data_IF_639592161696
#
_entry.id   IF_639592161696
#
_cell.length_a   1.000
_cell.length_b   1.000
_cell.length_c   1.000
_cell.angle_alpha   90.00
_cell.angle_beta   90.00
_cell.angle_gamma   90.00
#
_symmetry.space_group_name_H-M   'P 1'
#
loop_
_entity.id
_entity.type
_entity.pdbx_description
1 polymer ?
#
# COMPACT_ATOMS: atom_id res chain seq x y z
N UNK A 1 -27.43 -17.86 54.99
CA UNK A 1 -26.38 -17.46 55.15
C UNK A 1 -25.46 -18.02 54.14
N UNK A 2 -24.87 -17.20 53.51
CA UNK A 2 -23.62 -18.18 52.32
C UNK A 2 -22.23 -17.95 53.24
N UNK A 3 -21.43 -19.27 53.35
CA UNK A 3 -19.81 -19.05 53.41
C UNK A 3 -19.12 -18.27 52.52
N UNK A 4 -18.53 -17.16 53.00
CA UNK A 4 -17.28 -16.53 52.34
C UNK A 4 -15.61 -17.56 52.45
N UNK A 5 -15.68 -17.73 51.16
CA UNK A 5 -14.12 -18.59 50.90
C UNK A 5 -12.99 -18.11 51.07
N UNK A 6 -12.41 -18.88 51.93
CA UNK A 6 -10.55 -18.53 51.95
C UNK A 6 -9.71 -18.39 51.40
N UNK A 7 -9.06 -17.28 51.39
CA UNK A 7 -7.52 -16.77 50.46
C UNK A 7 -6.50 -17.47 50.88
N UNK A 8 -6.36 -17.79 50.04
CA UNK A 8 -4.41 -18.48 50.20
C UNK A 8 -3.70 -17.56 50.44
N UNK A 9 -2.46 -18.08 51.22
CA UNK A 9 -1.13 -17.50 51.71
C UNK A 9 -0.08 -17.22 50.39
N UNK A 10 0.39 -16.08 50.22
CA UNK A 10 1.29 -15.68 49.49
C UNK A 10 2.27 -16.25 49.68
N UNK A 11 3.01 -16.61 48.78
CA UNK A 11 4.69 -16.52 48.42
C UNK A 11 5.42 -15.85 48.24
N UNK A 12 6.73 -16.21 49.21
CA UNK A 12 7.80 -14.95 49.32
C UNK A 12 8.59 -15.03 48.13
N UNK A 13 9.08 -13.81 47.78
CA UNK A 13 9.79 -13.72 46.87
C UNK A 13 11.45 -13.98 46.55
N UNK A 14 11.86 -14.99 45.54
CA UNK A 14 13.23 -15.13 45.44
C UNK A 14 14.12 -13.82 44.66
N UNK A 15 15.00 -13.62 45.56
CA UNK A 15 15.90 -12.87 44.98
C UNK A 15 16.85 -13.80 44.35
N UNK A 16 17.13 -13.59 42.70
CA UNK A 16 18.42 -13.71 41.90
C UNK A 16 19.51 -12.97 41.88
N UNK A 17 19.99 -13.81 41.99
CA UNK A 17 21.77 -12.93 42.31
C UNK A 17 22.18 -12.23 41.03
N UNK A 18 22.76 -11.19 40.91
CA UNK A 18 23.36 -10.61 40.13
C UNK A 18 25.13 -10.89 39.97
N UNK A 19 25.25 -11.39 38.30
CA UNK A 19 26.23 -11.56 38.01
C UNK A 19 26.64 -10.64 37.20
N UNK A 20 28.00 -10.09 38.12
CA UNK A 20 28.72 -8.99 37.09
C UNK A 20 29.54 -9.43 35.92
N UNK A 21 29.00 -9.09 34.65
CA UNK A 21 29.80 -9.10 33.52
C UNK A 21 30.61 -8.13 33.40
N UNK A 22 32.13 -8.72 33.24
CA UNK A 22 33.18 -7.66 32.97
C UNK A 22 33.29 -7.48 31.15
N UNK A 23 33.11 -6.42 31.27
CA UNK A 23 33.40 -5.42 29.68
C UNK A 23 34.61 -5.45 29.67
N UNK A 24 35.01 -6.43 28.43
CA UNK A 24 36.56 -6.45 27.62
C UNK A 24 36.16 -5.13 26.65
N UNK A 25 36.99 -3.92 26.61
CA UNK A 25 36.88 -3.66 25.40
C UNK A 25 38.22 -3.78 24.06
N UNK A 26 37.68 -4.45 23.05
CA UNK A 26 38.39 -4.64 22.23
C UNK A 26 38.31 -3.11 21.03
N UNK A 27 39.02 -2.33 20.86
CA UNK A 27 39.10 -1.86 20.22
C UNK A 27 39.64 -2.15 18.94
N UNK A 28 38.48 -2.22 18.26
CA UNK A 28 38.71 -2.57 16.93
C UNK A 28 38.51 -1.02 15.99
N UNK A 29 39.95 -1.07 15.20
CA UNK A 29 40.40 -0.06 14.13
C UNK A 29 39.37 -0.03 12.85
N UNK A 30 38.34 0.28 12.60
CA UNK A 30 37.58 0.74 11.48
C UNK A 30 38.97 1.14 10.40
N UNK A 31 39.02 0.54 9.55
CA UNK A 31 40.05 1.35 8.53
C UNK A 31 38.53 1.94 8.00
N UNK A 32 38.58 3.23 7.46
CA UNK A 32 37.16 4.53 6.17
C UNK A 32 37.91 4.12 5.47
N UNK A 33 37.45 2.95 4.32
CA UNK A 33 37.37 3.01 3.53
C UNK A 33 36.43 4.04 2.24
N UNK A 34 37.16 4.91 1.78
CA UNK A 34 36.22 6.89 1.21
C UNK A 34 35.70 5.29 -0.15
N UNK A 35 34.76 4.98 0.21
CA UNK A 35 33.94 4.44 -0.75
C UNK A 35 33.45 5.77 -1.63
N UNK A 36 33.65 6.38 -2.77
CA UNK A 36 33.33 7.19 -3.28
C UNK A 36 32.02 6.60 -4.12
N UNK A 37 30.50 6.76 -3.37
CA UNK A 37 29.27 5.96 -3.79
C UNK A 37 29.01 7.35 -4.92
N UNK A 38 29.30 7.24 -6.36
CA UNK A 38 28.37 7.58 -7.24
C UNK A 38 26.86 7.03 -6.49
N UNK A 39 26.57 8.38 -6.18
CA UNK A 39 24.81 8.34 -6.16
C UNK A 39 24.35 8.27 -7.36
N UNK A 40 24.10 7.13 -8.32
CA UNK A 40 23.86 6.83 -9.33
C UNK A 40 21.83 7.63 -8.76
N UNK A 41 22.01 8.78 -9.54
CA UNK A 41 20.79 9.49 -9.69
C UNK A 41 19.33 8.33 -9.86
N UNK A 42 19.07 8.65 -8.82
CA UNK A 42 17.87 7.73 -8.55
C UNK A 42 16.70 8.37 -9.18
N UNK A 43 16.77 7.34 -10.32
CA UNK A 43 15.82 8.22 -11.22
C UNK A 43 14.67 8.78 -11.77
N UNK A 44 14.54 9.82 -11.53
CA UNK A 44 13.82 10.37 -11.07
C UNK A 44 12.17 10.03 -11.48
N UNK A 45 12.25 9.47 -12.29
CA UNK A 45 10.83 8.69 -12.76
C UNK A 45 10.35 6.79 -12.89
N UNK A 46 11.29 6.60 -11.30
CA UNK A 46 10.59 5.06 -10.83
C UNK A 46 9.65 4.99 -10.27
N UNK A 47 8.05 4.73 -10.91
CA UNK A 47 7.04 4.91 -10.55
C UNK A 47 6.81 4.06 -9.62
N UNK A 48 7.77 3.12 -9.05
CA UNK A 48 7.58 2.43 -8.00
C UNK A 48 8.68 2.71 -6.46
N UNK A 49 8.13 2.10 -5.37
CA UNK A 49 8.93 2.84 -4.04
C UNK A 49 8.59 1.21 -3.05
N UNK A 50 9.58 1.63 -2.53
CA UNK A 50 9.38 0.50 -0.90
C UNK A 50 10.13 -0.95 -1.32
N UNK A 51 9.27 -1.60 -0.19
CA UNK A 51 10.11 -3.48 -0.48
C UNK A 51 8.63 -4.20 -0.94
N UNK A 52 7.90 -3.79 -1.66
CA UNK A 52 6.81 -4.20 -2.61
C UNK A 52 6.66 -3.29 -3.73
N UNK A 53 7.56 -4.23 -5.36
CA UNK A 53 6.93 -3.35 -6.54
C UNK A 53 5.47 -3.36 -6.35
N UNK A 54 4.51 -2.49 -7.05
CA UNK A 54 3.12 -2.74 -7.01
C UNK A 54 2.76 -1.96 -8.37
N UNK A 55 1.57 -2.09 -8.93
CA UNK A 55 1.00 -1.57 -10.08
C UNK A 55 -0.44 -1.89 -9.50
N UNK A 56 -1.03 -0.61 -10.00
CA UNK A 56 -2.50 -0.03 -10.24
C UNK A 56 -3.38 -0.97 -11.71
N UNK A 57 -4.85 -0.90 -11.32
CA UNK A 57 -5.48 -1.54 -12.17
C UNK A 57 -6.68 -0.83 -12.15
N UNK A 58 -7.44 -0.62 -13.35
CA UNK A 58 -7.51 -1.54 -14.63
C UNK A 58 -6.13 -1.39 -15.58
N UNK A 59 -5.72 -2.30 -16.32
CA UNK A 59 -4.35 -2.02 -17.06
C UNK A 59 -5.02 -1.28 -18.54
N UNK A 60 -3.93 -1.33 -19.24
CA UNK A 60 -4.11 -0.86 -20.36
C UNK A 60 -4.12 -1.24 -21.44
N UNK A 61 -4.94 -1.28 -22.98
CA UNK A 61 -5.07 -2.11 -23.54
C UNK A 61 -3.62 -1.72 -24.65
N UNK A 62 -2.60 -2.49 -24.17
CA UNK A 62 -1.45 -2.19 -25.07
C UNK A 62 -1.73 -2.65 -26.76
N UNK A 63 -2.34 -3.09 -27.35
CA UNK A 63 -2.67 -3.83 -28.54
C UNK A 63 -4.18 -5.33 -28.36
N UNK A 64 -4.58 -4.02 -29.31
CA UNK A 64 -6.35 -4.36 -29.09
C UNK A 64 -6.74 -6.11 -29.73
N UNK A 65 -7.43 -6.37 -29.18
CA UNK A 65 -8.25 -7.73 -29.90
C UNK A 65 -7.74 -7.87 -31.28
N UNK A 66 -7.43 -8.90 -31.91
CA UNK A 66 -7.91 -9.21 -33.56
C UNK A 66 -8.72 -10.39 -33.58
N UNK A 67 -8.72 -10.75 -35.41
CA UNK A 67 -9.14 -12.63 -35.46
C UNK A 67 -7.99 -13.17 -34.86
N UNK A 68 -8.51 -14.45 -33.75
CA UNK A 68 -7.59 -15.43 -33.12
C UNK A 68 -6.48 -14.56 -32.20
N UNK A 69 -6.29 -13.35 -31.50
CA UNK A 69 -5.82 -13.01 -30.55
C UNK A 69 -6.64 -12.33 -29.92
N UNK A 70 -6.39 -12.50 -28.36
CA UNK A 70 -6.95 -11.61 -27.51
C UNK A 70 -6.35 -10.47 -27.73
N UNK A 71 -6.92 -9.51 -26.56
CA UNK A 71 -6.16 -7.93 -26.73
C UNK A 71 -5.13 -8.53 -25.70
N UNK A 72 -3.85 -7.72 -25.32
CA UNK A 72 -3.00 -7.58 -24.68
C UNK A 72 -3.39 -6.62 -23.55
N UNK A 73 -2.98 -6.78 -22.66
CA UNK A 73 -3.65 -6.04 -21.61
C UNK A 73 -2.04 -5.65 -20.51
N UNK A 74 -2.00 -4.25 -19.57
CA UNK A 74 -0.63 -4.41 -19.39
C UNK A 74 -0.17 -2.87 -19.31
N UNK A 75 0.80 -2.80 -18.90
CA UNK A 75 1.07 -1.80 -18.53
C UNK A 75 2.58 -0.52 -19.70
N UNK A 76 2.70 0.09 -20.07
CA UNK A 76 3.93 0.59 -21.13
C UNK A 76 4.86 1.81 -19.68
N UNK A 77 5.90 1.15 -19.43
CA UNK A 77 6.43 1.92 -18.47
C UNK A 77 7.69 2.73 -18.94
N UNK A 78 8.00 3.47 -19.11
CA UNK A 78 9.35 4.76 -19.24
C UNK A 78 10.63 4.21 -18.54
N UNK A 79 11.88 4.32 -18.64
CA UNK A 79 12.75 4.09 -17.83
C UNK A 79 13.68 3.23 -16.90
N UNK A 80 12.42 2.56 -16.64
CA UNK A 80 13.13 0.89 -15.60
C UNK A 80 13.17 0.08 -16.32
N UNK A 81 14.40 -0.69 -16.25
CA UNK A 81 14.41 -2.04 -16.86
C UNK A 81 13.59 -2.81 -15.56
N UNK A 82 12.47 -3.32 -15.61
CA UNK A 82 11.84 -4.84 -14.58
C UNK A 82 12.33 -5.64 -15.55
N UNK A 83 12.13 -6.59 -14.31
CA UNK A 83 12.51 -8.23 -14.86
C UNK A 83 11.41 -8.89 -14.79
N UNK A 84 11.59 -9.85 -15.99
CA UNK A 84 10.63 -10.90 -16.66
C UNK A 84 10.43 -12.15 -15.16
N UNK A 85 9.60 -12.73 -15.06
CA UNK A 85 9.41 -13.77 -14.37
C UNK A 85 8.42 -14.14 -13.27
N UNK A 86 8.36 -15.23 -12.58
CA UNK A 86 7.53 -15.52 -11.71
C UNK A 86 7.18 -14.79 -10.12
N UNK A 87 6.85 -14.87 -9.08
CA UNK A 87 6.89 -14.73 -7.72
C UNK A 87 5.77 -12.80 -7.69
N UNK A 88 4.96 -12.86 -8.83
CA UNK A 88 4.30 -11.89 -8.80
C UNK A 88 2.70 -12.39 -8.05
N UNK A 89 1.98 -11.28 -7.69
CA UNK A 89 0.58 -11.34 -7.08
C UNK A 89 -0.80 -10.77 -7.26
N UNK A 90 -1.33 -11.21 -7.62
CA UNK A 90 -2.59 -10.62 -8.10
C UNK A 90 -3.87 -10.91 -6.94
N UNK A 91 -4.18 -9.86 -6.38
CA UNK A 91 -4.95 -9.49 -5.40
C UNK A 91 -6.43 -9.63 -6.04
N UNK A 92 -7.45 -10.36 -6.18
CA UNK A 92 -8.57 -10.19 -7.31
C UNK A 92 -9.81 -10.93 -5.90
N UNK A 93 -10.74 -9.62 -6.40
CA UNK A 93 -11.70 -9.44 -5.36
C UNK A 93 -13.50 -10.18 -6.22
N UNK A 94 -14.34 -10.70 -5.53
CA UNK A 94 -15.63 -10.93 -6.06
C UNK A 94 -16.64 -9.21 -6.04
N UNK A 95 -17.89 -9.92 -5.73
CA UNK A 95 -18.50 -8.55 -5.09
C UNK A 95 -18.83 -8.25 -3.90
N UNK A 96 -18.55 -9.50 -2.84
CA UNK A 96 -18.15 -9.54 -1.61
C UNK A 96 -17.01 -9.32 -0.72
N UNK A 97 -16.77 -9.86 0.45
CA UNK A 97 -15.02 -10.38 1.16
C UNK A 97 -14.77 -11.74 0.66
N UNK A 98 -15.05 -12.04 -0.72
CA UNK A 98 -14.29 -12.86 -1.27
C UNK A 98 -13.18 -13.33 -1.91
N UNK A 99 -12.01 -12.15 -1.42
CA UNK A 99 -10.68 -11.70 -2.38
C UNK A 99 -9.98 -13.30 -2.65
N UNK A 100 -8.93 -12.88 -2.91
CA UNK A 100 -7.89 -13.90 -2.94
C UNK A 100 -6.71 -14.13 -3.77
N UNK A 101 -5.36 -14.38 -3.40
CA UNK A 101 -4.26 -14.06 -4.18
C UNK A 101 -4.21 -14.76 -5.61
N UNK A 102 -3.97 -14.40 -6.39
CA UNK A 102 -3.12 -15.95 -7.57
C UNK A 102 -1.83 -15.10 -7.45
N UNK A 103 -1.25 -16.51 -8.05
CA UNK A 103 0.24 -16.24 -8.57
C UNK A 103 0.28 -15.98 -10.21
N UNK A 104 0.67 -14.87 -10.35
CA UNK A 104 1.23 -14.63 -11.75
C UNK A 104 2.49 -14.62 -12.08
N UNK A 105 2.70 -14.46 -13.63
CA UNK A 105 4.13 -14.41 -13.79
C UNK A 105 3.89 -12.79 -14.99
N UNK A 106 5.64 -12.38 -14.77
CA UNK A 106 5.34 -11.01 -15.66
C UNK A 106 6.21 -11.47 -16.77
N UNK A 107 5.47 -11.16 -18.17
CA UNK A 107 6.18 -10.79 -18.93
C UNK A 107 6.72 -9.59 -19.49
N UNK A 108 8.05 -9.51 -20.65
CA UNK A 108 8.68 -8.18 -20.34
C UNK A 108 8.74 -8.43 -22.43
N UNK A 109 8.56 -6.70 -22.53
CA UNK A 109 8.38 -6.98 -24.24
C UNK A 109 9.21 -4.97 -24.24
N UNK A 110 10.34 -4.97 -24.98
CA UNK A 110 10.53 -3.72 -25.16
C UNK A 110 9.96 -2.90 -26.20
N UNK A 111 9.81 -1.70 -25.44
CA UNK A 111 8.91 -0.83 -26.60
C UNK A 111 9.31 0.49 -26.45
N UNK A 112 8.10 1.70 -27.00
CA UNK A 112 8.54 3.07 -26.68
C UNK A 112 7.42 3.75 -25.98
N UNK A 113 7.47 4.65 -25.51
CA UNK A 113 6.40 4.97 -24.66
C UNK A 113 6.54 6.83 -25.63
N UNK A 114 5.44 7.37 -25.78
CA UNK A 114 5.13 8.52 -26.73
C UNK A 114 5.21 9.54 -25.21
N UNK A 115 5.83 10.75 -25.61
CA UNK A 115 5.87 11.79 -24.73
C UNK A 115 5.67 12.94 -25.25
N UNK A 116 5.03 14.17 -24.85
CA UNK A 116 4.30 15.00 -25.39
C UNK A 116 5.71 15.89 -25.77
N UNK A 117 5.46 16.19 -27.10
CA UNK A 117 6.46 17.05 -28.18
C UNK A 117 7.52 16.55 -28.21
N UNK A 118 7.99 15.01 -27.68
CA UNK A 118 9.43 14.72 -28.00
C UNK A 118 9.42 13.56 -28.48
N UNK A 119 10.29 12.95 -29.21
CA UNK A 119 10.63 11.60 -29.92
C UNK A 119 10.22 10.43 -28.34
N UNK A 120 9.69 9.17 -28.92
CA UNK A 120 9.33 8.70 -27.95
C UNK A 120 10.49 7.83 -27.56
N UNK A 121 10.40 7.81 -25.97
CA UNK A 121 11.54 7.35 -24.70
C UNK A 121 11.55 5.76 -25.34
N UNK A 122 12.44 5.01 -24.61
CA UNK A 122 12.66 3.22 -24.58
C UNK A 122 11.47 3.83 -23.42
N UNK A 123 11.40 2.06 -23.67
CA UNK A 123 10.04 1.41 -22.56
C UNK A 123 9.79 0.26 -22.55
N UNK A 124 9.51 -0.09 -21.69
CA UNK A 124 8.54 -1.51 -20.95
C UNK A 124 7.10 -1.75 -21.43
N UNK A 125 6.95 -2.76 -22.31
CA UNK A 125 5.62 -3.52 -21.93
C UNK A 125 5.34 -4.42 -21.08
N UNK A 126 4.83 -3.96 -19.80
CA UNK A 126 4.75 -5.46 -19.21
C UNK A 126 3.46 -5.86 -18.61
N UNK A 127 2.98 -7.11 -18.59
CA UNK A 127 2.05 -8.68 -18.78
C UNK A 127 1.94 -9.10 -17.62
N UNK A 128 1.03 -9.41 -16.95
CA UNK A 128 1.16 -10.22 -16.30
C UNK A 128 -0.07 -11.31 -16.89
N UNK A 129 0.22 -12.80 -16.14
CA UNK A 129 -0.33 -13.49 -16.76
C UNK A 129 -0.52 -15.19 -15.80
N UNK A 130 -1.17 -15.72 -15.84
CA UNK A 130 -2.46 -15.95 -16.43
C UNK A 130 -3.20 -14.45 -15.84
N UNK A 131 -3.96 -13.72 -16.23
CA UNK A 131 -5.13 -12.99 -15.71
C UNK A 131 -6.15 -13.86 -15.29
N UNK A 132 -7.11 -13.70 -14.33
CA UNK A 132 -7.90 -14.04 -12.96
C UNK A 132 -9.18 -14.12 -14.50
N UNK A 133 -10.21 -15.33 -14.90
CA UNK A 133 -11.03 -15.47 -15.40
C UNK A 133 -12.38 -15.38 -14.77
N UNK A 134 -11.93 -14.81 -13.36
CA UNK A 134 -13.23 -14.63 -12.53
C UNK A 134 -12.80 -13.20 -12.03
N UNK A 135 -13.66 -12.72 -11.26
CA UNK A 135 -13.31 -11.24 -10.15
C UNK A 135 -12.54 -10.24 -10.89
N UNK A 136 -12.79 -9.39 -9.99
CA UNK A 136 -11.97 -7.94 -10.25
C UNK A 136 -10.59 -7.81 -9.79
N UNK A 137 -9.39 -7.73 -10.83
CA UNK A 137 -8.16 -7.43 -9.76
C UNK A 137 -8.01 -6.44 -9.34
N UNK A 138 -7.80 -6.45 -8.60
CA UNK A 138 -7.36 -4.36 -7.86
C UNK A 138 -5.86 -4.00 -7.31
N UNK A 139 -4.71 -4.90 -7.80
CA UNK A 139 -3.44 -4.75 -7.81
C UNK A 139 -2.94 -5.80 -8.11
N UNK A 140 -1.78 -5.98 -8.98
CA UNK A 140 -0.60 -6.87 -9.12
C UNK A 140 0.93 -6.33 -8.23
N UNK A 141 1.25 -7.19 -7.67
CA UNK A 141 2.58 -6.43 -6.82
C UNK A 141 3.62 -7.84 -6.61
N UNK A 142 4.88 -7.83 -6.30
CA UNK A 142 5.56 -8.46 -6.17
C UNK A 142 6.62 -8.07 -5.12
N UNK A 143 6.57 -8.69 -3.94
CA UNK A 143 7.09 -8.15 -2.35
C UNK A 143 9.24 -8.28 -2.88
N UNK A 144 9.74 -7.48 -2.80
CA UNK A 144 11.51 -7.44 -2.93
C UNK A 144 11.82 -7.28 -1.99
N UNK A 145 13.14 -6.80 -1.51
CA UNK A 145 13.81 -6.29 -0.75
C UNK A 145 13.85 -7.01 0.97
N UNK A 146 13.30 -6.50 1.92
CA UNK A 146 12.63 -6.57 3.03
C UNK A 146 11.87 -7.59 3.19
N UNK A 147 11.07 -7.42 2.39
CA UNK A 147 10.13 -8.27 2.20
C UNK A 147 9.84 -9.83 0.95
N UNK A 148 10.81 -9.29 0.72
CA UNK A 148 10.89 -11.18 -0.31
C UNK A 148 10.48 -12.27 0.05
N UNK A 149 10.55 -12.17 1.68
CA UNK A 149 10.04 -13.44 2.23
C UNK A 149 8.52 -13.44 3.02
N UNK A 150 8.10 -12.70 2.39
CA UNK A 150 6.50 -12.67 2.87
C UNK A 150 5.53 -13.65 2.55
N UNK A 151 4.72 -14.41 3.81
CA UNK A 151 4.64 -15.77 3.20
C UNK A 151 3.18 -15.68 2.66
N UNK A 152 3.65 -15.09 0.93
CA UNK A 152 2.34 -15.07 0.11
C UNK A 152 1.59 -16.73 -0.47
N UNK A 153 0.64 -16.79 -0.45
CA UNK A 153 0.14 -18.65 -0.98
C UNK A 153 -1.35 -18.01 -1.59
N UNK A 154 -1.40 -18.77 -2.94
CA UNK A 154 -2.32 -18.49 -3.42
C UNK A 154 -3.26 -19.39 -2.70
N UNK A 155 -4.70 -18.15 -2.72
CA UNK A 155 -5.98 -18.79 -2.19
C UNK A 155 -6.58 -17.88 -1.58
N UNK A 156 -7.74 -17.77 -1.02
CA UNK A 156 -8.45 -16.48 -0.01
C UNK A 156 -7.78 -15.75 0.74
N UNK A 157 -7.94 -14.74 0.66
CA UNK A 157 -6.98 -13.58 1.46
C UNK A 157 -8.48 -13.19 2.50
N UNK A 158 -8.25 -13.04 4.11
CA UNK A 158 -8.81 -12.33 4.66
C UNK A 158 -9.34 -10.79 4.33
N UNK A 159 -10.62 -10.72 3.98
CA UNK A 159 -10.92 -9.32 3.51
C UNK A 159 -12.25 -8.70 3.96
N UNK A 160 -12.02 -7.30 4.81
CA UNK A 160 -12.83 -6.33 5.78
C UNK A 160 -13.83 -5.68 4.66
N UNK A 161 -12.88 -5.18 4.05
CA UNK A 161 -13.59 -4.04 2.49
C UNK A 161 -12.71 -4.35 1.70
N UNK A 162 -13.69 -4.35 0.50
CA UNK A 162 -12.85 -3.82 -0.85
C UNK A 162 -13.58 -3.22 -2.00
N UNK A 163 -13.64 -2.05 -2.56
CA UNK A 163 -13.79 -1.46 -4.04
C UNK A 163 -15.50 -2.08 -4.29
N UNK A 164 -14.99 -2.96 -4.35
CA UNK A 164 -16.30 -3.83 -5.70
C UNK A 164 -17.08 -4.67 -4.73
N UNK A 165 -16.97 -4.15 -3.54
CA UNK A 165 -18.44 -4.91 -2.78
C UNK A 165 -19.81 -4.12 -2.83
N UNK A 166 -20.74 -5.00 -2.98
CA UNK A 166 -22.04 -4.43 -3.37
C UNK A 166 -22.78 -3.40 -2.08
N UNK A 167 -23.23 -2.11 -2.13
CA UNK A 167 -23.55 -1.06 -1.28
C UNK A 167 -22.58 -0.40 -0.72
N UNK A 168 -22.93 0.80 -0.30
CA UNK A 168 -21.99 1.46 0.67
C UNK A 168 -20.64 1.23 1.85
N UNK A 169 -19.78 1.37 1.87
CA UNK A 169 -19.06 1.10 3.15
C UNK A 169 -19.51 1.25 4.27
N UNK A 170 -19.54 0.69 5.29
CA UNK A 170 -19.83 0.96 6.82
C UNK A 170 -19.75 2.46 7.34
N UNK A 171 -20.72 3.10 7.49
CA UNK A 171 -20.62 4.67 8.11
C UNK A 171 -19.98 4.47 9.43
N UNK A 172 -19.22 5.37 10.05
CA UNK A 172 -18.43 5.39 11.32
C UNK A 172 -19.40 6.03 12.23
N UNK A 173 -21.02 6.25 12.03
CA UNK A 173 -21.66 6.35 12.86
C UNK A 173 -22.47 8.23 12.92
N UNK A 174 -21.44 8.80 12.10
CA UNK A 174 -20.96 9.93 11.68
C UNK A 174 -21.73 10.51 10.34
N UNK A 175 -22.88 11.08 10.50
CA UNK A 175 -23.61 11.85 9.58
C UNK A 175 -23.15 12.58 8.93
N UNK A 176 -22.94 12.45 7.28
CA UNK A 176 -21.78 13.62 6.48
C UNK A 176 -20.55 13.53 6.77
N UNK A 177 -20.17 12.15 7.17
CA UNK A 177 -18.68 12.28 7.50
C UNK A 177 -18.05 11.40 6.40
N UNK A 178 -17.22 11.77 5.31
CA UNK A 178 -16.35 10.73 4.42
C UNK A 178 -15.32 9.39 5.65
N UNK A 179 -15.95 9.28 6.82
CA UNK A 179 -15.17 7.79 7.98
C UNK A 179 -15.74 7.17 7.28
N UNK A 180 -14.79 6.10 6.93
CA UNK A 180 -14.89 4.46 6.98
C UNK A 180 -14.52 3.88 8.34
N UNK A 181 -15.53 2.91 8.79
CA UNK A 181 -15.80 1.94 9.77
C UNK A 181 -15.31 0.82 9.40
N UNK A 182 -13.68 0.18 9.89
CA UNK A 182 -13.94 -0.95 8.90
C UNK A 182 -13.59 -2.23 11.01
N UNK A 183 -14.82 -3.16 10.51
CA UNK A 183 -14.73 -4.14 11.27
C UNK A 183 -13.19 -5.19 10.95
N UNK A 184 -12.27 -5.03 11.85
CA UNK A 184 -11.09 -5.58 11.76
C UNK A 184 -11.98 -7.17 12.93
N UNK A 185 -12.41 -7.23 13.85
CA UNK A 185 -12.88 -8.26 14.69
C UNK A 185 -14.13 -7.94 15.50
N UNK A 186 -14.77 -8.89 16.44
CA UNK A 186 -15.91 -8.01 17.08
C UNK A 186 -15.56 -7.00 18.37
N UNK A 187 -16.02 -5.97 18.13
CA UNK A 187 -16.15 -5.22 19.04
C UNK A 187 -14.45 -4.24 18.85
N UNK A 188 -13.82 -4.74 17.55
CA UNK A 188 -12.84 -3.66 17.08
C UNK A 188 -12.95 -2.99 15.81
N UNK A 189 -13.08 -1.85 16.14
CA UNK A 189 -13.36 -1.16 14.74
C UNK A 189 -12.35 -0.48 14.84
N UNK A 190 -11.32 -0.22 13.25
CA UNK A 190 -10.09 0.86 12.80
C UNK A 190 -11.42 2.30 12.05
N UNK A 191 -10.84 3.02 12.04
CA UNK A 191 -11.29 4.24 11.35
C UNK A 191 -10.50 5.01 10.28
N UNK A 192 -10.78 4.81 9.01
CA UNK A 192 -9.75 5.17 8.31
C UNK A 192 -10.88 6.77 7.36
N UNK A 193 -10.18 8.22 8.07
CA UNK A 193 -11.10 9.46 8.52
C UNK A 193 -9.89 10.34 7.45
N UNK A 194 -10.17 10.98 6.56
CA UNK A 194 -10.08 12.06 5.28
C UNK A 194 -9.86 13.22 6.74
N UNK A 195 -8.74 14.00 6.45
CA UNK A 195 -8.45 15.08 7.24
C UNK A 195 -7.83 16.04 6.54
N UNK A 196 -8.46 17.59 6.30
CA UNK A 196 -7.29 18.59 6.32
C UNK A 196 -6.03 18.76 6.84
N UNK A 197 -5.45 18.89 6.28
CA UNK A 197 -3.88 19.19 6.85
C UNK A 197 -3.48 20.86 6.84
N UNK A 198 -3.74 21.68 7.84
CA UNK A 198 -3.78 23.12 7.43
C UNK A 198 -2.37 23.35 6.61
N UNK A 199 -2.48 24.72 5.89
CA UNK A 199 -1.29 24.95 5.12
C UNK A 199 0.14 24.75 6.50
N UNK A 200 0.82 25.15 6.32
CA UNK A 200 2.29 25.34 6.92
C UNK A 200 2.45 26.46 6.64
N UNK A 201 2.10 27.53 7.85
CA UNK A 201 2.14 28.84 7.73
C UNK A 201 4.04 29.56 7.03
N UNK A 202 4.83 28.29 6.79
CA UNK A 202 6.19 28.62 6.41
C UNK A 202 6.14 28.98 4.86
N UNK A 203 5.04 28.16 4.46
CA UNK A 203 4.61 28.61 2.73
C UNK A 203 3.57 29.66 2.51
N UNK A 204 3.50 30.51 3.48
CA UNK A 204 1.90 31.03 3.31
C UNK A 204 2.39 32.16 2.03
N UNK A 205 3.58 32.29 1.16
CA UNK A 205 3.98 32.91 -0.06
C UNK A 205 3.64 31.98 -0.75
N UNK A 206 3.34 30.62 -0.97
CA UNK A 206 3.35 29.68 -1.89
C UNK A 206 2.10 29.05 -2.78
N UNK A 207 1.40 29.71 -2.12
CA UNK A 207 -0.28 29.09 -2.62
C UNK A 207 -0.41 27.96 -2.42
N UNK A 208 -0.04 26.96 -1.84
CA UNK A 208 0.18 25.48 -1.81
C UNK A 208 -1.65 25.44 -0.82
N UNK A 209 -2.32 25.00 -1.59
CA UNK A 209 -3.80 24.79 -0.84
C UNK A 209 -4.14 23.35 0.42
N UNK A 210 -4.84 23.66 1.36
CA UNK A 210 -4.97 22.67 2.41
C UNK A 210 -4.93 21.19 1.41
N UNK A 211 -3.97 20.15 2.02
CA UNK A 211 -3.66 19.31 1.31
C UNK A 211 -4.86 18.30 2.35
N UNK A 212 -5.83 17.15 1.88
CA UNK A 212 -6.25 16.38 1.98
C UNK A 212 -5.65 15.43 2.18
N UNK A 213 -5.56 14.71 3.78
CA UNK A 213 -4.86 13.32 4.07
C UNK A 213 -5.63 12.60 5.25
N UNK A 214 -5.01 11.27 4.77
CA UNK A 214 -5.61 10.07 5.33
C UNK A 214 -5.18 9.86 7.28
N UNK A 215 -6.11 9.63 7.86
CA UNK A 215 -5.67 9.35 9.34
C UNK A 215 -6.27 8.07 9.65
N UNK A 216 -5.99 7.57 10.15
CA UNK A 216 -6.31 5.67 10.30
C UNK A 216 -6.18 5.75 11.68
N UNK A 217 -7.28 5.31 12.86
CA UNK A 217 -7.48 5.54 13.74
C UNK A 217 -7.74 3.44 14.65
N UNK A 218 -7.44 3.43 15.41
CA UNK A 218 -7.84 2.37 16.40
C UNK A 218 -7.80 2.56 17.99
N UNK A 219 -8.93 2.30 18.59
CA UNK A 219 -9.16 2.75 19.94
C UNK A 219 -8.42 4.22 20.10
N UNK A 220 -7.48 4.12 21.22
CA UNK A 220 -6.95 5.78 21.16
C UNK A 220 -5.56 5.93 20.21
N UNK A 221 -5.14 4.71 19.39
CA UNK A 221 -4.01 4.85 18.25
C UNK A 221 -4.60 5.89 17.31
N UNK A 222 -3.88 6.65 16.89
CA UNK A 222 -3.79 7.90 15.61
C UNK A 222 -2.81 7.66 14.76
N UNK A 223 -2.46 7.32 13.77
CA UNK A 223 -1.56 7.36 12.17
C UNK A 223 -2.08 8.14 11.24
N UNK A 224 -1.25 8.86 10.80
CA UNK A 224 -1.34 9.94 9.46
C UNK A 224 -0.51 8.84 8.76
N UNK A 225 -1.44 8.51 7.43
CA UNK A 225 -1.19 7.28 6.11
C UNK A 225 -0.09 8.42 5.30
N UNK A 226 -1.19 9.18 4.24
CA UNK A 226 -0.67 9.92 2.94
C UNK A 226 -1.66 10.90 2.58
N UNK A 227 -1.02 11.58 2.01
CA UNK A 227 -1.66 12.77 1.11
C UNK A 227 -2.72 11.97 0.20
N UNK A 228 -3.68 13.28 -0.03
CA UNK A 228 -4.80 12.59 -0.77
C UNK A 228 -4.73 13.72 -1.86
N UNK A 229 -4.10 13.14 -3.51
CA UNK A 229 -4.34 13.98 -4.30
C UNK A 229 -5.87 14.61 -4.69
N UNK A 230 -6.16 15.92 -4.59
CA UNK A 230 -7.53 16.62 -4.63
C UNK A 230 -6.97 17.96 -6.15
N UNK A 231 -7.51 17.02 -6.99
CA UNK A 231 -6.75 18.16 -8.02
C UNK A 231 -8.60 19.01 -8.56
N UNK A 232 -9.33 18.49 -7.73
CA UNK A 232 -10.59 19.95 -7.96
C UNK A 232 -10.32 20.31 -6.76
N UNK A 233 -9.97 21.39 -7.02
CA UNK A 233 -9.91 23.43 -6.35
C UNK A 233 -11.44 23.65 -5.84
N UNK A 234 -12.57 22.98 -6.80
CA UNK A 234 -13.90 23.52 -6.10
C UNK A 234 -14.65 22.31 -6.20
N UNK A 235 -14.11 21.01 -5.47
CA UNK A 235 -14.87 19.84 -4.85
C UNK A 235 -14.24 19.74 -3.61
N UNK A 236 -15.44 20.40 -2.94
CA UNK A 236 -15.50 20.18 -1.09
C UNK A 236 -16.90 18.92 -1.30
N UNK A 237 -16.89 18.22 -2.04
CA UNK A 237 -17.98 17.47 -2.55
C UNK A 237 -17.24 16.21 -1.58
N UNK A 238 -18.51 15.69 -1.12
CA UNK A 238 -17.47 14.22 -0.02
C UNK A 238 -16.81 12.65 -1.19
N UNK A 239 -15.75 13.09 -1.24
CA UNK A 239 -14.99 12.37 -2.21
C UNK A 239 -15.84 10.56 -1.35
N UNK A 240 -15.98 9.67 -2.57
CA UNK A 240 -17.37 8.07 -1.80
C UNK A 240 -15.57 7.26 -1.23
N UNK A 241 -15.75 6.81 0.00
CA UNK A 241 -14.77 6.03 0.49
C UNK A 241 -14.42 5.13 -0.39
N UNK A 242 -14.90 4.14 -1.53
CA UNK A 242 -14.33 3.14 -2.19
C UNK A 242 -13.17 3.93 -3.25
N UNK A 243 -13.48 4.89 -3.46
CA UNK A 243 -12.67 5.84 -4.35
C UNK A 243 -11.09 5.57 -4.05
N UNK A 244 -10.89 5.99 -2.44
CA UNK A 244 -9.24 5.79 -1.85
C UNK A 244 -9.10 4.95 -1.08
N UNK A 245 -10.53 3.76 -0.50
CA UNK A 245 -10.20 2.64 -0.02
C UNK A 245 -10.47 1.33 -1.23
N UNK A 246 -9.36 1.04 -1.70
CA UNK A 246 -9.54 -0.43 -2.47
C UNK A 246 -9.84 -1.66 -1.87
N UNK A 247 -9.23 -1.50 -1.16
CA UNK A 247 -9.07 -2.94 0.29
C UNK A 247 -8.10 -2.80 1.29
N UNK A 248 -9.13 -3.70 2.14
CA UNK A 248 -9.07 -3.87 3.62
C UNK A 248 -8.69 -5.59 4.03
N UNK A 249 -7.96 -5.57 4.77
CA UNK A 249 -8.16 -7.25 5.05
C UNK A 249 -6.57 -7.46 5.68
N UNK A 250 -6.09 -8.88 5.45
CA UNK A 250 -4.81 -9.39 5.99
C UNK A 250 -4.35 -10.60 5.10
N UNK A 251 -3.03 -9.57 4.52
CA UNK A 251 -2.19 -9.68 3.33
C UNK A 251 -1.52 -10.52 3.68
N UNK A 252 -0.66 -10.78 4.35
CA UNK A 252 0.43 -11.94 5.10
C UNK A 252 0.17 -12.45 6.09
N UNK A 253 -0.98 -12.51 6.55
CA UNK A 253 -2.06 -13.60 7.58
C UNK A 253 -1.54 -13.53 9.32
N UNK A 254 -0.82 -12.62 9.32
CA UNK A 254 -0.57 -11.45 10.75
C UNK A 254 -1.88 -11.75 11.36
N UNK A 255 -3.28 -11.72 10.65
CA UNK A 255 -4.45 -11.62 11.55
C UNK A 255 -4.71 -9.63 12.16
N UNK A 256 -3.89 -9.05 11.70
CA UNK A 256 -3.92 -7.26 11.68
C UNK A 256 -4.52 -7.02 9.87
N UNK A 257 -4.47 -5.81 10.48
CA UNK A 257 -4.92 -5.11 9.72
C UNK A 257 -4.45 -4.53 8.48
N UNK A 258 -4.23 -4.44 7.09
CA UNK A 258 -3.43 -4.14 5.95
C UNK A 258 -4.23 -3.39 5.21
N UNK A 259 -3.80 -2.34 4.26
CA UNK A 259 -4.29 -1.35 3.47
C UNK A 259 -3.79 -1.11 2.51
N UNK A 260 -4.84 -1.58 1.49
CA UNK A 260 -4.35 -1.14 0.17
C UNK A 260 -5.10 0.56 -0.85
N UNK A 261 -4.83 1.61 -0.68
CA UNK A 261 -5.04 2.86 -0.90
C UNK A 261 -4.84 3.73 -2.27
N UNK A 262 -5.54 4.13 -2.71
CA UNK A 262 -5.69 5.04 -3.96
C UNK A 262 -5.70 6.20 -3.70
N UNK A 263 -4.62 7.16 -3.69
CA UNK A 263 -4.71 8.58 -3.33
C UNK A 263 -4.56 9.13 -4.59
N UNK A 264 -4.33 9.10 -5.55
CA UNK A 264 -4.43 9.50 -6.36
C UNK A 264 -5.75 10.31 -7.19
N UNK A 265 -5.07 11.14 -8.30
CA UNK A 265 -6.76 11.94 -8.78
C UNK A 265 -5.97 11.92 -10.28
N UNK A 266 -5.22 13.00 -10.43
CA UNK A 266 -4.43 13.08 -11.44
C UNK A 266 -3.65 11.80 -11.97
N UNK A 267 -2.38 11.66 -11.21
CA UNK A 267 -1.56 11.04 -11.22
C UNK A 267 -2.15 9.32 -10.83
N UNK A 268 -1.50 8.26 -11.37
CA UNK A 268 -2.32 6.69 -10.66
C UNK A 268 -0.96 6.68 -9.64
N UNK A 269 -1.87 6.67 -8.35
CA UNK A 269 -1.10 6.50 -7.07
C UNK A 269 -1.75 5.35 -6.14
N UNK A 270 -0.99 4.34 -6.04
CA UNK A 270 -1.40 3.39 -4.78
C UNK A 270 -0.26 2.93 -4.27
N UNK A 271 -0.94 2.79 -2.96
CA UNK A 271 -0.52 2.36 -1.92
C UNK A 271 -1.15 1.03 -0.66
N UNK A 272 0.24 0.55 -0.70
CA UNK A 272 0.22 -0.50 0.24
C UNK A 272 0.78 -0.35 1.45
N UNK A 273 -0.39 -0.83 2.43
CA UNK A 273 0.25 -0.14 4.08
C UNK A 273 -0.07 -2.23 4.75
N UNK A 274 1.00 -2.06 5.24
CA UNK A 274 1.37 -3.61 5.95
C UNK A 274 1.10 -2.84 7.65
N UNK A 275 0.21 -4.05 8.52
CA UNK A 275 1.01 -4.04 9.48
C UNK A 275 2.27 -4.37 10.48
N UNK A 276 2.53 -5.70 9.25
CA UNK A 276 3.82 -6.43 9.96
C UNK A 276 5.23 -5.51 9.43
N UNK A 277 5.03 -4.11 8.96
CA UNK A 277 5.69 -3.00 8.66
C UNK A 277 5.60 -2.05 9.56
N UNK A 278 4.46 -1.67 10.33
CA UNK A 278 4.30 -0.87 11.60
C UNK A 278 5.68 -0.68 12.43
N UNK A 279 5.99 0.14 12.60
CA UNK A 279 7.23 1.07 13.92
C UNK A 279 6.52 1.39 14.79
N UNK A 280 7.12 1.19 16.48
CA UNK A 280 6.78 1.93 17.23
C UNK A 280 5.03 2.19 17.80
N UNK A 281 4.69 3.06 17.62
CA UNK A 281 3.10 3.40 17.77
C UNK A 281 2.60 3.23 16.15
N UNK A 282 3.26 3.62 15.43
CA UNK A 282 2.21 2.77 14.27
C UNK A 282 1.46 1.78 13.97
N UNK A 283 -0.02 1.80 13.87
CA UNK A 283 -0.65 0.70 13.28
C UNK A 283 -0.34 0.07 12.14
N UNK A 284 0.18 0.81 10.62
CA UNK A 284 0.73 0.47 9.99
C UNK A 284 2.09 0.51 8.90
N UNK A 285 2.60 0.05 8.49
CA UNK A 285 3.77 0.75 7.79
C UNK A 285 4.24 0.66 6.19
N UNK A 286 4.78 1.21 5.93
CA UNK A 286 4.40 1.59 4.25
C UNK A 286 5.43 0.38 3.55
N UNK A 287 4.50 -0.37 2.82
CA UNK A 287 5.22 -1.47 2.09
C UNK A 287 6.05 -1.11 0.66
N UNK A 288 5.05 -0.48 0.33
CA UNK A 288 5.35 -0.66 -1.29
C UNK A 288 4.56 0.88 -1.75
N UNK A 289 4.62 1.55 -2.97
CA UNK A 289 3.84 2.43 -3.27
C UNK A 289 4.36 2.54 -4.96
N UNK A 290 3.41 2.82 -5.71
CA UNK A 290 3.08 3.03 -7.52
C UNK A 290 2.72 4.53 -7.41
N UNK A 291 3.22 5.50 -7.88
CA UNK A 291 2.60 6.61 -8.22
C UNK A 291 3.06 6.82 -9.96
N UNK A 292 2.58 7.45 -10.82
CA UNK A 292 2.51 7.77 -12.13
C UNK A 292 1.84 8.27 -12.61
N UNK A 293 2.50 9.72 -13.39
CA UNK A 293 1.63 10.72 -14.15
C UNK A 293 1.80 10.48 -15.70
N UNK A 294 0.79 9.82 -16.47
CA UNK A 294 1.21 9.47 -18.07
C UNK A 294 1.38 10.78 -18.55
N UNK A 295 3.17 11.15 -19.36
CA UNK A 295 3.12 12.11 -20.01
C UNK A 295 2.91 12.15 -21.35
N UNK A 296 1.87 11.54 -21.83
CA UNK A 296 1.41 11.51 -22.67
C UNK A 296 -0.16 12.78 -22.44
N UNK A 297 -0.38 12.66 -21.42
CA UNK A 297 -1.58 13.81 -20.99
C UNK A 297 -1.07 14.72 -20.56
N UNK A 298 -1.65 15.54 -21.13
CA UNK A 298 -1.36 17.38 -20.50
C UNK A 298 -2.56 17.60 -19.92
N UNK A 299 -3.39 16.83 -19.30
CA UNK A 299 -4.69 17.42 -18.77
C UNK A 299 -4.60 16.62 -17.42
N UNK A 300 -4.86 17.41 -16.58
CA UNK A 300 -5.94 16.72 -15.11
C UNK A 300 -7.03 17.40 -15.25
#
# INVERSE_FOLDING_TARGET
MPALPLRPPSRPASRRPVVARAFAQAACITALALAGGASSGADINDPTRGDVVLFPVPFETLRPATAGKPALEGWNMPGRNFRAGDGWWGLVCGTATNCRLVALRLAITPAKHDVYETDPVPSQWLVWSPLPAVGELHAVFKPVRSLAGLPLAAGPVKTWLQRGMAGPYPDAGRIATMEVAITVAPGTTALLVPRLRPAIKRDAGSGQPEALVLELRAGQQRQLLEDFENDSPEALSPVDPKAYLVWAGDLDGDGKLDLLLDTGSCSRKLTLWLSSRAKGPEMVGLAGSFEYFDPARSEC
#
